data_IF_375689489230
#
_entry.id   IF_375689489230
#
_cell.length_a   1.000
_cell.length_b   1.000
_cell.length_c   1.000
_cell.angle_alpha   90.00
_cell.angle_beta   90.00
_cell.angle_gamma   90.00
#
_symmetry.space_group_name_H-M   'P 1'
#
loop_
_entity.id
_entity.type
_entity.pdbx_description
1 polymer ?
#
# COMPACT_ATOMS: atom_id res chain seq x y z
N UNK A 1 -10.64 4.58 -20.01
CA UNK A 1 -9.45 4.49 -18.73
C UNK A 1 -8.85 5.72 -19.12
N UNK A 2 -8.41 6.08 -20.28
CA UNK A 2 -7.28 7.36 -20.42
C UNK A 2 -7.91 8.67 -20.14
N UNK A 3 -9.61 9.19 -20.59
CA UNK A 3 -10.29 10.23 -20.02
C UNK A 3 -10.27 10.71 -18.14
N UNK A 4 -10.56 9.77 -17.49
CA UNK A 4 -10.57 9.58 -16.67
C UNK A 4 -9.13 10.03 -15.62
N UNK A 5 -8.36 9.20 -16.35
CA UNK A 5 -6.86 9.55 -15.75
C UNK A 5 -6.17 11.25 -16.00
N UNK A 6 -6.70 11.47 -17.33
CA UNK A 6 -6.18 12.78 -17.89
C UNK A 6 -7.28 13.78 -17.10
N UNK A 7 -8.67 13.37 -16.32
CA UNK A 7 -9.17 14.49 -15.56
C UNK A 7 -8.75 14.22 -14.12
N UNK A 8 -8.37 13.12 -13.88
CA UNK A 8 -7.27 13.37 -12.77
C UNK A 8 -6.14 14.03 -12.45
N UNK A 9 -5.81 14.16 -13.36
CA UNK A 9 -4.49 14.76 -14.04
C UNK A 9 -4.26 16.07 -13.92
N UNK A 10 -5.33 16.44 -14.77
CA UNK A 10 -6.13 17.82 -14.92
C UNK A 10 -5.93 18.66 -13.43
N UNK A 11 -6.20 17.92 -12.28
CA UNK A 11 -6.68 18.51 -11.29
C UNK A 11 -5.31 17.92 -10.19
N UNK A 12 -4.61 16.90 -10.43
CA UNK A 12 -3.13 17.01 -9.90
C UNK A 12 -1.92 17.27 -10.16
N UNK A 13 -1.58 17.53 -11.21
CA UNK A 13 -0.43 17.43 -12.10
C UNK A 13 0.37 18.55 -11.44
N UNK A 14 -0.38 19.97 -11.37
CA UNK A 14 0.43 21.11 -10.67
C UNK A 14 0.46 20.94 -9.20
N UNK A 15 -0.59 20.48 -8.31
CA UNK A 15 -0.02 20.35 -7.01
C UNK A 15 0.47 19.06 -6.91
N UNK A 16 1.51 18.83 -6.92
CA UNK A 16 1.81 17.03 -7.21
C UNK A 16 3.71 17.69 -7.49
N UNK A 17 3.74 18.21 -9.42
CA UNK A 17 4.61 18.75 -9.56
C UNK A 17 5.64 19.55 -8.95
N UNK A 18 4.89 20.15 -8.36
CA UNK A 18 5.13 21.81 -7.76
C UNK A 18 5.78 21.14 -6.13
N UNK A 19 5.19 19.96 -5.56
CA UNK A 19 5.97 18.92 -4.50
C UNK A 19 7.04 18.04 -4.57
N UNK A 20 7.28 18.41 -6.12
CA UNK A 20 8.60 16.88 -6.40
C UNK A 20 8.47 15.67 -6.87
N UNK A 21 6.47 15.51 -6.81
CA UNK A 21 6.34 14.18 -7.93
C UNK A 21 6.91 14.52 -8.87
N UNK A 22 7.05 12.65 -9.57
CA UNK A 22 6.58 12.38 -10.69
C UNK A 22 5.85 11.75 -11.30
N UNK A 23 5.12 11.84 -11.94
CA UNK A 23 4.40 10.76 -13.00
C UNK A 23 4.80 9.70 -13.76
N UNK A 24 4.24 8.52 -13.80
CA UNK A 24 4.81 7.47 -14.58
C UNK A 24 3.55 6.82 -14.88
N UNK A 25 3.26 6.89 -16.04
CA UNK A 25 2.17 6.58 -16.95
C UNK A 25 1.63 5.10 -16.64
N UNK A 26 2.72 4.06 -16.65
CA UNK A 26 2.79 2.51 -16.58
C UNK A 26 2.52 1.82 -15.54
N UNK A 27 2.74 3.32 -14.68
CA UNK A 27 1.52 2.76 -12.93
C UNK A 27 0.43 3.55 -13.04
N UNK A 28 0.50 4.57 -13.35
CA UNK A 28 -0.37 5.42 -13.27
C UNK A 28 -0.81 6.24 -11.95
N UNK A 29 0.68 6.64 -11.35
CA UNK A 29 0.97 6.82 -10.38
C UNK A 29 1.68 8.10 -10.01
N UNK A 30 1.83 8.88 -9.37
CA UNK A 30 3.04 9.58 -8.65
C UNK A 30 3.59 9.28 -7.38
N UNK A 31 5.25 9.90 -7.86
CA UNK A 31 6.11 9.17 -6.62
C UNK A 31 6.79 10.15 -6.16
N UNK A 32 7.59 9.97 -5.10
CA UNK A 32 8.52 10.90 -5.14
C UNK A 32 10.00 10.15 -3.72
N UNK A 33 10.78 10.54 -3.76
CA UNK A 33 11.78 9.93 -2.43
C UNK A 33 11.00 10.63 -1.21
N UNK A 34 11.09 9.89 -0.29
CA UNK A 34 10.75 10.47 1.08
C UNK A 34 12.51 11.11 1.58
N UNK A 35 12.35 12.38 2.17
CA UNK A 35 13.09 13.34 2.38
C UNK A 35 13.76 12.41 4.16
N UNK A 36 12.63 11.92 4.39
CA UNK A 36 13.18 11.66 6.10
C UNK A 36 13.68 9.97 6.14
N UNK A 37 13.54 9.19 5.25
CA UNK A 37 13.95 7.79 5.28
C UNK A 37 14.43 7.36 3.91
N UNK A 38 15.80 7.00 4.14
CA UNK A 38 17.18 6.68 3.10
C UNK A 38 16.48 5.44 2.46
N UNK A 39 16.84 5.27 0.57
CA UNK A 39 16.27 4.61 -0.14
C UNK A 39 14.49 4.39 -0.28
N UNK A 40 13.35 5.53 0.69
CA UNK A 40 12.62 4.98 0.40
C UNK A 40 11.60 6.30 -0.44
N UNK A 41 10.96 5.63 -1.50
CA UNK A 41 9.88 6.48 -1.67
C UNK A 41 8.01 6.56 -1.83
N UNK A 42 7.66 7.08 -1.50
CA UNK A 42 6.00 7.05 -1.62
C UNK A 42 5.07 7.45 -2.69
N UNK A 43 4.03 7.30 -2.84
CA UNK A 43 3.41 7.81 -3.97
C UNK A 43 1.89 7.56 -4.05
N UNK A 44 1.01 8.29 -4.84
CA UNK A 44 -0.43 8.17 -4.85
C UNK A 44 -0.82 6.98 -5.98
N UNK A 45 -1.45 5.92 -5.98
CA UNK A 45 -1.28 5.25 -7.44
C UNK A 45 -3.29 5.18 -7.15
N UNK A 46 -3.14 5.06 -8.58
CA UNK A 46 -4.77 5.15 -9.31
C UNK A 46 -4.67 3.59 -9.60
N UNK A 47 -5.83 2.99 -9.08
CA UNK A 47 -6.22 1.79 -9.99
C UNK A 47 -7.92 2.03 -10.26
N UNK A 48 -7.82 2.19 -11.46
CA UNK A 48 -8.99 1.76 -12.48
C UNK A 48 -10.32 0.72 -12.73
N UNK A 49 -11.42 0.27 -12.02
CA UNK A 49 -11.92 -0.98 -13.03
C UNK A 49 -13.12 -0.93 -13.56
N UNK A 50 -13.50 -1.73 -14.46
CA UNK A 50 -14.81 -1.57 -15.18
C UNK A 50 -15.86 -2.59 -14.66
N UNK A 51 -16.80 -2.17 -14.04
CA UNK A 51 -17.89 -3.34 -13.75
C UNK A 51 -19.42 -2.50 -14.14
N UNK A 52 -19.96 -3.24 -15.36
CA UNK A 52 -21.23 -2.82 -15.30
C UNK A 52 -21.47 -1.50 -15.46
N UNK A 53 -20.76 -1.26 -16.49
CA UNK A 53 -20.93 -0.19 -17.32
C UNK A 53 -20.49 1.05 -16.60
N UNK A 54 -19.73 0.91 -15.20
CA UNK A 54 -19.17 1.99 -14.71
C UNK A 54 -17.85 1.81 -14.47
N UNK A 55 -17.18 2.81 -14.01
CA UNK A 55 -15.68 2.78 -13.51
C UNK A 55 -15.83 3.01 -11.90
N UNK A 56 -14.78 2.40 -11.49
CA UNK A 56 -14.53 2.19 -10.17
C UNK A 56 -13.32 2.77 -9.52
N UNK A 57 -12.64 3.90 -9.04
CA UNK A 57 -11.14 4.11 -8.86
C UNK A 57 -11.33 3.76 -7.30
N UNK A 58 -10.49 3.44 -6.75
CA UNK A 58 -9.24 3.68 -6.07
C UNK A 58 -8.02 3.95 -5.70
N UNK A 59 -7.79 4.71 -4.76
CA UNK A 59 -6.80 5.90 -4.98
C UNK A 59 -5.70 5.05 -3.29
N UNK A 60 -4.67 4.31 -3.53
CA UNK A 60 -3.64 4.52 -2.32
C UNK A 60 -2.70 5.28 -2.35
N UNK A 61 -1.90 5.33 -1.03
CA UNK A 61 -0.41 5.85 -0.49
C UNK A 61 0.02 4.41 -0.58
N UNK A 62 1.25 5.10 -0.97
CA UNK A 62 2.12 3.61 -1.17
C UNK A 62 3.17 3.94 -0.41
N UNK A 63 4.20 3.27 0.18
CA UNK A 63 5.44 3.74 0.41
C UNK A 63 6.40 2.30 0.43
N UNK A 64 6.97 3.14 -0.15
CA UNK A 64 8.22 1.78 -1.11
C UNK A 64 9.55 1.59 -1.02
N UNK A 65 10.14 0.43 -0.30
CA UNK A 65 11.18 0.74 -0.95
C UNK A 65 12.08 -1.25 -0.82
N UNK A 66 13.06 -1.18 -1.87
CA UNK A 66 13.28 -2.32 -2.91
C UNK A 66 13.70 -3.39 -1.92
N UNK A 67 14.48 -3.14 -1.22
CA UNK A 67 15.10 -4.26 -0.14
C UNK A 67 14.02 -4.78 0.86
N UNK A 68 13.50 -4.10 1.21
CA UNK A 68 11.96 -4.40 2.34
C UNK A 68 11.18 -4.88 1.49
N UNK A 69 10.51 -4.60 0.49
CA UNK A 69 9.65 -5.46 -0.80
C UNK A 69 10.25 -6.88 -0.63
N UNK A 70 11.42 -6.84 -1.62
CA UNK A 70 11.84 -8.22 -1.69
C UNK A 70 11.90 -9.12 -0.30
N UNK A 71 12.26 -8.56 0.74
CA UNK A 71 12.21 -9.71 1.78
C UNK A 71 11.03 -10.27 2.33
N UNK A 72 9.97 -8.77 1.97
CA UNK A 72 8.53 -9.25 2.39
C UNK A 72 7.54 -10.38 1.48
N UNK A 73 8.47 -10.58 0.07
CA UNK A 73 7.92 -11.22 -1.44
C UNK A 73 8.80 -12.20 -0.69
N UNK A 74 9.59 -12.60 -0.36
CA UNK A 74 10.14 -14.17 -0.53
C UNK A 74 9.36 -14.31 0.77
N UNK A 75 9.32 -14.18 2.16
CA UNK A 75 7.88 -14.58 2.93
C UNK A 75 7.18 -15.06 2.56
N UNK A 76 6.34 -14.22 1.86
CA UNK A 76 5.14 -14.21 1.32
C UNK A 76 5.44 -15.73 0.35
N UNK A 77 6.20 -15.53 -0.98
CA UNK A 77 6.34 -16.97 -1.45
C UNK A 77 6.44 -18.38 -1.14
N UNK A 78 7.17 -18.04 0.23
CA UNK A 78 7.23 -19.30 1.68
C UNK A 78 6.02 -19.67 1.62
N UNK A 79 5.27 -18.57 1.99
CA UNK A 79 3.66 -18.73 2.92
C UNK A 79 2.86 -19.79 1.97
N UNK A 80 3.08 -19.29 0.66
CA UNK A 80 1.84 -19.58 -0.34
C UNK A 80 2.72 -20.92 -0.78
N UNK A 81 4.08 -21.27 -1.11
CA UNK A 81 4.54 -22.75 -0.61
C UNK A 81 3.88 -23.24 0.00
N UNK A 82 3.65 -23.26 1.54
CA UNK A 82 3.34 -23.93 2.69
C UNK A 82 1.87 -24.27 2.85
N UNK A 83 1.31 -23.58 2.13
CA UNK A 83 -0.53 -23.14 2.45
C UNK A 83 -1.56 -24.20 1.11
N UNK A 84 -1.47 -25.58 2.19
CA UNK A 84 -2.10 -26.30 1.51
C UNK A 84 -4.01 -26.06 1.41
N UNK A 85 -4.38 -24.81 1.23
CA UNK A 85 -5.51 -24.52 0.76
C UNK A 85 -5.35 -24.03 -0.16
N UNK A 86 -4.60 -23.77 -1.01
CA UNK A 86 -4.47 -22.94 -2.71
C UNK A 86 -4.58 -24.20 -2.95
N UNK A 87 -4.96 -23.85 -4.38
CA UNK A 87 -4.67 -25.12 -5.47
C UNK A 87 -3.12 -24.90 -6.09
N UNK A 88 -2.55 -25.53 -6.71
CA UNK A 88 -1.09 -25.43 -7.61
C UNK A 88 -1.29 -24.12 -8.37
N UNK A 89 -2.36 -24.03 -9.18
CA UNK A 89 -2.54 -23.31 -9.74
C UNK A 89 -2.67 -21.35 -9.60
N UNK A 90 -3.18 -21.67 -8.29
CA UNK A 90 -3.35 -20.51 -7.61
C UNK A 90 -2.21 -20.17 -7.05
N UNK A 91 -1.20 -21.07 -6.48
CA UNK A 91 0.15 -20.87 -5.69
C UNK A 91 0.88 -20.09 -7.10
N UNK A 92 1.24 -20.60 -8.31
CA UNK A 92 1.50 -20.74 -9.70
C UNK A 92 1.33 -19.28 -9.96
N UNK A 93 0.01 -18.56 -9.69
CA UNK A 93 -0.52 -17.03 -10.10
C UNK A 93 0.11 -16.07 -8.84
N UNK A 94 -0.14 -16.84 -7.74
CA UNK A 94 0.35 -15.37 -6.95
C UNK A 94 1.98 -15.33 -6.47
N UNK A 95 2.50 -16.94 -7.05
CA UNK A 95 3.84 -16.33 -7.00
C UNK A 95 4.43 -15.31 -8.10
N UNK A 96 3.84 -15.58 -9.42
CA UNK A 96 4.25 -15.29 -10.58
C UNK A 96 3.89 -13.73 -9.88
N UNK A 97 2.69 -13.36 -9.62
CA UNK A 97 2.23 -11.79 -9.36
C UNK A 97 3.26 -11.30 -8.43
N UNK A 98 3.82 -11.62 -7.59
CA UNK A 98 4.56 -11.47 -6.47
C UNK A 98 6.17 -10.88 -7.15
N UNK A 99 6.55 -11.76 -7.78
CA UNK A 99 7.93 -11.61 -8.82
C UNK A 99 7.56 -10.44 -9.87
N UNK A 100 6.26 -10.45 -10.44
CA UNK A 100 6.72 -9.48 -11.13
C UNK A 100 6.02 -7.50 -10.79
N UNK A 101 6.12 -7.87 -9.66
CA UNK A 101 6.09 -6.49 -8.81
C UNK A 101 4.46 -6.03 -8.57
N UNK A 102 3.76 -7.45 -9.27
CA UNK A 102 2.11 -7.07 -9.55
C UNK A 102 1.49 -7.12 -7.89
N UNK A 103 1.82 -8.07 -7.47
CA UNK A 103 0.77 -7.70 -5.69
C UNK A 103 1.46 -6.32 -5.35
N UNK A 104 0.40 -6.00 -4.55
CA UNK A 104 0.48 -4.65 -3.79
C UNK A 104 1.83 -5.07 -2.89
N UNK A 105 2.75 -4.01 -2.87
CA UNK A 105 4.26 -4.76 -2.04
C UNK A 105 4.33 -3.39 -1.55
N UNK A 106 3.36 -2.30 -1.35
CA UNK A 106 3.60 -1.14 -0.73
C UNK A 106 3.61 -1.78 0.77
N UNK A 107 4.60 -0.81 1.64
CA UNK A 107 4.70 -1.24 3.33
C UNK A 107 3.80 -0.62 3.67
N UNK A 108 2.76 0.20 2.98
CA UNK A 108 1.72 0.77 3.37
C UNK A 108 0.64 0.94 2.39
N UNK A 109 -0.72 1.07 2.29
CA UNK A 109 -2.08 1.14 1.85
C UNK A 109 -3.11 2.14 2.39
N UNK A 110 -3.65 3.06 2.54
CA UNK A 110 -4.50 4.20 2.59
C UNK A 110 -5.78 3.12 3.01
N UNK A 111 -6.17 2.36 2.18
CA UNK A 111 -7.51 1.35 1.94
C UNK A 111 -7.41 1.56 3.72
N UNK A 112 -6.76 1.58 4.78
CA UNK A 112 -7.03 1.52 6.17
C UNK A 112 -7.07 2.64 7.09
N UNK A 113 -6.35 3.68 6.27
CA UNK A 113 -7.03 5.16 7.78
C UNK A 113 -8.06 5.38 7.27
N UNK A 114 -9.39 4.62 7.09
CA UNK A 114 -10.67 4.81 6.91
C UNK A 114 -11.48 5.47 8.45
N UNK A 115 -10.94 4.99 9.43
CA UNK A 115 -10.95 5.20 10.58
C UNK A 115 -11.57 6.44 11.07
N UNK A 116 -10.67 7.42 10.29
CA UNK A 116 -10.81 9.05 10.73
C UNK A 116 -11.59 9.44 9.72
N UNK A 117 -12.12 9.17 8.68
CA UNK A 117 -13.03 9.33 7.29
C UNK A 117 -13.81 8.61 7.40
N UNK A 118 -15.12 8.13 8.23
CA UNK A 118 -16.37 7.26 8.21
C UNK A 118 -16.95 7.04 6.88
N UNK A 119 -16.80 7.73 6.24
CA UNK A 119 -17.51 7.91 5.03
C UNK A 119 -16.78 7.27 3.83
N UNK A 120 -16.36 5.73 4.02
CA UNK A 120 -15.95 4.61 3.16
C UNK A 120 -16.14 5.42 1.28
N UNK A 121 -17.51 6.06 1.49
CA UNK A 121 -17.19 6.50 0.02
C UNK A 121 -16.27 7.49 -0.79
N UNK A 122 -15.65 7.79 0.13
CA UNK A 122 -14.14 8.61 -0.69
C UNK A 122 -13.03 7.83 -1.25
N UNK A 123 -13.09 6.91 -1.29
CA UNK A 123 -12.01 5.67 -1.70
C UNK A 123 -12.31 5.14 -2.70
N UNK A 124 -13.57 4.76 -2.73
CA UNK A 124 -14.58 4.49 -3.99
C UNK A 124 -15.38 5.24 -5.06
N UNK A 125 -14.42 5.97 -5.96
CA UNK A 125 -15.37 6.30 -6.65
C UNK A 125 -16.30 5.63 -7.80
N UNK A 126 -17.11 5.76 -7.93
CA UNK A 126 -18.25 5.18 -8.96
C UNK A 126 -18.66 5.85 -9.65
N UNK A 127 -18.25 6.30 -11.15
CA UNK A 127 -18.82 6.82 -12.46
C UNK A 127 -18.79 6.31 -13.48
N UNK A 128 -19.40 7.11 -14.30
CA UNK A 128 -19.96 6.74 -16.16
C UNK A 128 -18.39 6.79 -15.88
N UNK A 129 -18.00 5.46 -16.94
CA UNK A 129 -16.79 5.13 -17.43
C UNK A 129 -15.99 5.94 -18.39
N UNK A 130 -16.91 7.46 -18.73
CA UNK A 130 -15.74 8.03 -19.11
C UNK A 130 -15.34 9.71 -18.26
N UNK A 131 -15.97 9.87 -17.43
CA UNK A 131 -16.22 11.15 -17.07
C UNK A 131 -16.26 11.26 -15.38
N UNK A 132 -15.34 11.97 -14.65
CA UNK A 132 -15.41 12.34 -13.31
C UNK A 132 -16.37 13.44 -12.80
N UNK A 133 -16.39 14.49 -14.00
CA UNK A 133 -17.12 15.43 -13.86
C UNK A 133 -19.09 14.85 -13.49
N UNK A 134 -19.48 13.83 -13.68
CA UNK A 134 -20.47 13.27 -13.35
C UNK A 134 -19.92 13.14 -11.26
N UNK A 135 -19.24 13.35 -10.87
CA UNK A 135 -19.17 12.91 -9.47
C UNK A 135 -19.16 14.58 -8.88
N UNK A 136 -20.31 15.61 -7.99
CA UNK A 136 -19.61 16.70 -7.58
C UNK A 136 -18.77 16.68 -6.66
N UNK A 137 -17.93 17.73 -6.78
CA UNK A 137 -16.68 18.45 -6.09
C UNK A 137 -15.65 17.14 -6.16
N UNK A 138 -15.32 16.37 -7.02
CA UNK A 138 -14.22 15.10 -7.56
C UNK A 138 -13.02 16.19 -6.89
N UNK A 139 -12.56 17.15 -8.13
CA UNK A 139 -11.68 17.56 -7.99
C UNK A 139 -10.99 17.88 -6.23
N UNK A 140 -11.89 18.51 -5.38
CA UNK A 140 -11.68 19.21 -3.96
C UNK A 140 -11.73 17.47 -3.14
N UNK A 141 -12.26 16.56 -3.62
CA UNK A 141 -11.85 15.61 -2.48
C UNK A 141 -10.35 14.46 -2.97
N UNK A 142 -10.05 14.46 -4.61
CA UNK A 142 -8.58 14.16 -4.88
C UNK A 142 -7.63 15.11 -4.00
N UNK A 143 -7.67 16.42 -3.87
CA UNK A 143 -6.54 17.68 -3.22
C UNK A 143 -6.75 16.82 -1.60
N UNK A 144 -8.15 16.72 -1.47
CA UNK A 144 -7.99 16.41 0.16
C UNK A 144 -7.99 15.37 0.53
N UNK A 145 -7.79 13.86 -0.45
CA UNK A 145 -7.18 12.78 -0.15
C UNK A 145 -5.78 12.99 -0.09
N UNK A 146 -4.87 13.40 -1.38
CA UNK A 146 -3.69 13.96 -1.36
C UNK A 146 -3.03 14.95 -0.22
N UNK A 147 -3.75 15.64 0.45
CA UNK A 147 -3.48 16.80 1.41
C UNK A 147 -3.16 15.86 2.96
N UNK A 148 -4.89 14.93 2.95
CA UNK A 148 -4.27 13.59 3.88
C UNK A 148 -3.02 12.73 3.74
N UNK A 149 -2.59 12.27 2.62
CA UNK A 149 -1.46 11.71 2.49
C UNK A 149 -0.35 12.55 2.85
N UNK A 150 -0.18 13.75 2.33
CA UNK A 150 1.30 14.28 2.85
C UNK A 150 1.32 14.84 4.37
N UNK A 151 -0.67 14.72 5.05
CA UNK A 151 0.05 15.26 6.95
C UNK A 151 0.36 13.59 7.52
N UNK A 152 -0.17 12.66 6.71
CA UNK A 152 0.48 11.54 7.44
C UNK A 152 2.23 11.04 7.39
N UNK A 153 2.23 11.69 5.69
CA UNK A 153 3.80 11.20 5.37
C UNK A 153 4.75 12.18 6.78
N UNK A 154 4.58 13.20 6.86
CA UNK A 154 4.91 14.19 7.82
C UNK A 154 5.09 13.25 9.13
N UNK A 155 3.78 12.97 10.18
CA UNK A 155 3.72 11.85 10.76
C UNK A 155 4.68 10.87 10.99
N UNK A 156 5.44 10.58 9.71
CA UNK A 156 5.61 9.24 10.05
C UNK A 156 7.23 9.57 9.95
N UNK A 157 8.17 10.24 9.99
CA UNK A 157 8.84 10.37 9.44
C UNK A 157 10.53 9.27 10.10
N UNK A 158 10.39 8.77 10.74
CA UNK A 158 11.26 7.70 11.04
C UNK A 158 11.10 6.23 10.80
N UNK A 159 11.60 5.47 10.77
CA UNK A 159 11.83 3.60 10.96
C UNK A 159 11.25 3.54 11.92
N UNK A 160 11.13 3.94 13.12
CA UNK A 160 10.62 3.38 14.54
C UNK A 160 9.14 3.89 14.25
N UNK A 161 8.53 5.10 14.13
CA UNK A 161 7.39 5.49 13.74
C UNK A 161 6.37 4.74 12.29
N UNK A 162 7.42 4.56 11.62
CA UNK A 162 6.63 3.37 10.41
C UNK A 162 6.63 1.93 10.74
N UNK A 163 7.61 1.64 11.70
CA UNK A 163 7.15 0.46 12.39
C UNK A 163 6.01 0.34 13.08
N UNK A 164 6.01 0.85 14.31
CA UNK A 164 4.87 0.79 14.74
C UNK A 164 3.53 1.46 14.38
N UNK A 165 3.11 2.14 13.20
CA UNK A 165 2.09 2.51 12.62
C UNK A 165 1.65 1.09 11.63
N UNK A 166 2.74 0.34 11.23
CA UNK A 166 2.52 -0.53 10.36
C UNK A 166 2.13 -2.17 10.86
N UNK A 167 2.72 -2.27 12.35
CA UNK A 167 2.28 -2.89 13.23
C UNK A 167 1.24 -3.34 13.71
N UNK A 168 1.11 -2.05 14.48
CA UNK A 168 -0.03 -1.66 15.66
C UNK A 168 -1.25 -0.77 15.06
N UNK A 169 -1.24 -0.25 14.16
CA UNK A 169 -2.54 0.66 14.05
C UNK A 169 -3.04 -0.41 12.47
N UNK A 170 -1.80 -0.32 11.80
CA UNK A 170 -2.47 -1.67 10.29
C UNK A 170 -2.41 -2.86 10.65
N UNK A 171 -1.97 -3.11 11.63
CA UNK A 171 -1.75 -4.99 11.52
C UNK A 171 -1.39 -5.96 10.95
N UNK A 172 -0.45 -5.07 10.17
CA UNK A 172 0.66 -5.42 8.81
C UNK A 172 2.04 -6.15 9.45
N UNK A 173 1.63 -6.99 10.98
CA UNK A 173 3.14 -7.14 11.52
C UNK A 173 3.95 -8.08 10.39
N UNK A 174 3.62 -8.76 9.30
CA UNK A 174 4.67 -9.43 8.05
C UNK A 174 5.66 -8.02 7.46
N UNK A 175 4.66 -7.06 7.05
CA UNK A 175 6.25 -5.99 6.69
C UNK A 175 6.67 -5.10 7.46
N UNK A 176 6.25 -4.97 9.11
CA UNK A 176 6.82 -4.23 10.00
C UNK A 176 7.78 -5.51 10.30
N UNK A 177 7.97 -6.66 10.56
CA UNK A 177 9.29 -7.64 10.44
C UNK A 177 10.24 -7.46 9.18
N UNK A 178 9.36 -7.34 7.93
CA UNK A 178 10.48 -6.76 6.83
C UNK A 178 11.24 -5.70 6.88
N UNK A 179 10.66 -4.80 7.75
CA UNK A 179 11.45 -3.80 7.64
C UNK A 179 12.49 -3.52 9.10
N UNK A 180 12.39 -4.25 10.18
CA UNK A 180 13.12 -5.01 11.05
C UNK A 180 14.24 -5.74 10.79
N UNK A 181 13.89 -6.68 9.73
CA UNK A 181 14.97 -7.73 9.03
C UNK A 181 15.81 -6.61 8.74
N UNK A 182 15.19 -5.74 7.18
CA UNK A 182 16.08 -5.01 6.56
C UNK A 182 16.78 -4.38 7.34
N UNK A 183 16.56 -3.49 8.48
CA UNK A 183 17.33 -2.41 9.31
C UNK A 183 18.49 -3.71 10.28
N UNK A 184 18.61 -4.84 10.31
CA UNK A 184 19.22 -6.14 10.85
C UNK A 184 19.06 -5.79 12.50
N UNK A 185 17.98 -5.54 12.76
CA UNK A 185 17.56 -5.02 14.04
C UNK A 185 16.89 -6.10 14.65
N UNK A 186 17.77 -7.09 15.35
CA UNK A 186 16.91 -8.73 15.33
C UNK A 186 16.65 -8.59 17.14
N UNK A 187 16.70 -7.85 18.06
CA UNK A 187 16.07 -8.05 19.33
C UNK A 187 14.73 -7.58 19.13
N UNK A 188 14.29 -6.39 18.30
CA UNK A 188 13.22 -5.64 17.85
C UNK A 188 12.17 -6.73 17.12
N UNK A 189 13.00 -7.58 16.03
CA UNK A 189 12.44 -8.16 15.21
C UNK A 189 11.80 -9.74 15.99
N UNK A 190 12.40 -10.30 17.31
CA UNK A 190 12.18 -11.04 17.73
C UNK A 190 11.34 -10.91 18.30
N UNK A 191 11.29 -9.60 19.58
CA UNK A 191 10.12 -9.20 20.12
C UNK A 191 8.93 -9.10 19.85
N UNK A 192 9.10 -8.27 18.36
CA UNK A 192 7.52 -7.82 17.69
C UNK A 192 7.62 -9.01 16.77
N UNK A 193 7.76 -10.28 16.54
CA UNK A 193 7.45 -11.04 15.89
C UNK A 193 6.70 -11.95 17.18
N UNK A 194 6.99 -12.43 18.33
CA UNK A 194 6.31 -12.72 19.71
C UNK A 194 4.85 -12.51 19.88
N UNK A 195 4.99 -10.73 19.78
CA UNK A 195 3.60 -9.95 19.74
C UNK A 195 2.90 -9.97 18.40
N UNK A 196 3.13 -10.39 17.02
CA UNK A 196 2.50 -10.77 16.42
C UNK A 196 2.15 -12.13 16.04
N UNK A 197 2.71 -12.84 16.59
CA UNK A 197 2.10 -14.87 17.26
C UNK A 197 1.12 -14.66 18.03
N UNK A 198 0.95 -13.77 19.24
CA UNK A 198 -0.16 -13.64 20.42
C UNK A 198 -1.21 -13.26 19.79
N UNK A 199 -0.83 -12.01 19.00
CA UNK A 199 -2.39 -11.42 18.24
C UNK A 199 -3.03 -12.22 16.81
N UNK A 200 -2.15 -12.84 15.93
CA UNK A 200 -2.54 -13.72 14.80
C UNK A 200 -3.25 -14.96 15.77
N UNK A 201 -3.00 -15.62 16.88
CA UNK A 201 -3.73 -16.62 17.54
C UNK A 201 -4.79 -15.91 18.47
N UNK A 202 -5.00 -15.01 18.90
CA UNK A 202 -5.95 -14.35 19.60
C UNK A 202 -7.23 -14.43 18.09
N UNK A 203 -6.77 -13.15 17.14
CA UNK A 203 -7.71 -13.36 16.17
C UNK A 203 -7.90 -14.20 15.43
N UNK A 204 -7.33 -15.54 15.50
CA UNK A 204 -7.64 -16.68 14.53
C UNK A 204 -7.11 -16.83 13.43
N UNK A 205 -6.29 -16.08 13.06
CA UNK A 205 -5.38 -16.20 11.95
C UNK A 205 -4.28 -16.92 11.30
N UNK A 206 -3.89 -16.82 10.40
CA UNK A 206 -2.96 -17.81 9.96
C UNK A 206 -1.40 -17.63 10.42
N UNK A 207 -0.51 -18.47 10.86
CA UNK A 207 1.14 -17.74 11.65
C UNK A 207 1.81 -18.29 10.25
N UNK A 208 1.71 -19.03 9.31
CA UNK A 208 2.16 -19.07 8.47
C UNK A 208 3.17 -18.61 8.13
N UNK A 209 2.89 -16.96 7.80
CA UNK A 209 3.85 -15.91 7.20
C UNK A 209 4.57 -15.35 8.22
N UNK A 210 4.38 -15.13 9.09
CA UNK A 210 5.41 -15.01 10.61
C UNK A 210 6.35 -16.03 10.85
N UNK A 211 5.70 -17.59 10.43
CA UNK A 211 7.11 -18.43 10.11
C UNK A 211 8.00 -18.21 9.19
N UNK A 212 7.84 -17.85 8.05
CA UNK A 212 8.08 -17.53 7.06
C UNK A 212 9.21 -16.31 6.53
N UNK A 213 9.30 -15.67 7.79
CA UNK A 213 10.60 -14.63 8.10
C UNK A 213 10.99 -14.57 9.13
N UNK A 214 12.58 -14.91 8.97
CA UNK A 214 13.62 -14.68 9.81
C UNK A 214 14.50 -14.24 9.54
N UNK A 215 15.38 -13.71 10.57
CA UNK A 215 16.88 -12.65 10.46
C UNK A 215 17.45 -14.08 10.14
#
# INVERSE_FOLDING_TARGET
METIMQQIREVLDEPLLQKGFVYDEATSSYSKTWEGLENVNYGYFFRIRKKGGYAYMDISLQVMHEGIRRIYNEAKIKCFDRDNSLTEAQQKRLIRDLKKGKAITGLYQFTNIQEEYKDASYWVYQCILSDLSALPGYDQQLLSLFMFGEQWVRKHTSWDSLIAWTAKENHNYLSALAILHYLGREEDFNILKREAYEYYIKENLSTHSLESISI
#
